data_IF_618945141530
#
_entry.id   IF_618945141530
#
_cell.length_a   1.000
_cell.length_b   1.000
_cell.length_c   1.000
_cell.angle_alpha   90.00
_cell.angle_beta   90.00
_cell.angle_gamma   90.00
#
_symmetry.space_group_name_H-M   'P 1'
#
loop_
_entity.id
_entity.type
_entity.pdbx_description
1 polymer ?
#
# COMPACT_ATOMS: atom_id res chain seq x y z
N UNK A 1 -8.63 -31.08 -3.95
CA UNK A 1 -6.83 -30.82 -4.56
C UNK A 1 -7.33 -29.43 -5.02
N UNK A 2 -8.56 -28.84 -5.45
CA UNK A 2 -8.53 -27.50 -6.22
C UNK A 2 -8.51 -26.39 -4.92
N UNK A 3 -9.44 -26.55 -3.70
CA UNK A 3 -8.58 -25.20 -2.28
C UNK A 3 -7.01 -25.51 -2.60
N UNK A 4 -6.17 -26.54 -2.46
CA UNK A 4 -4.77 -26.72 -2.42
C UNK A 4 -4.24 -25.91 -3.41
N UNK A 5 -4.84 -25.72 -4.51
CA UNK A 5 -4.26 -25.25 -5.52
C UNK A 5 -4.41 -23.36 -5.79
N UNK A 6 -5.79 -23.64 -5.57
CA UNK A 6 -6.17 -22.13 -4.98
C UNK A 6 -5.60 -21.37 -3.98
N UNK A 7 -5.04 -22.00 -2.98
CA UNK A 7 -4.25 -21.51 -1.56
C UNK A 7 -2.92 -21.38 -2.10
N UNK A 8 -2.16 -22.26 -2.92
CA UNK A 8 -1.05 -21.97 -3.23
C UNK A 8 -0.76 -20.64 -4.07
N UNK A 9 -1.87 -20.57 -5.44
CA UNK A 9 -2.02 -19.58 -6.57
C UNK A 9 -2.12 -18.36 -5.74
N UNK A 10 -3.02 -17.66 -4.24
CA UNK A 10 -3.38 -17.03 -3.49
C UNK A 10 -2.24 -16.59 -3.07
N UNK A 11 -1.14 -17.21 -2.14
CA UNK A 11 0.15 -17.50 -1.68
C UNK A 11 1.04 -16.72 -2.53
N UNK A 12 1.25 -17.18 -3.62
CA UNK A 12 2.23 -17.03 -4.54
C UNK A 12 2.05 -15.61 -5.37
N UNK A 13 0.81 -15.05 -5.64
CA UNK A 13 0.54 -13.52 -5.98
C UNK A 13 0.83 -13.18 -5.30
N UNK A 14 0.54 -13.33 -3.77
CA UNK A 14 0.57 -12.03 -2.49
C UNK A 14 2.13 -12.16 -2.22
N UNK A 15 3.23 -13.18 -2.36
CA UNK A 15 4.40 -12.77 -2.56
C UNK A 15 5.05 -11.94 -3.76
N UNK A 16 4.81 -12.17 -5.08
CA UNK A 16 5.06 -11.57 -6.28
C UNK A 16 4.83 -9.85 -6.12
N UNK A 17 3.57 -9.98 -5.98
CA UNK A 17 2.99 -8.43 -5.77
C UNK A 17 3.72 -7.91 -4.58
N UNK A 18 4.05 -8.42 -3.09
CA UNK A 18 5.19 -8.22 -2.04
C UNK A 18 6.41 -7.55 -2.57
N UNK A 19 7.08 -8.34 -3.29
CA UNK A 19 8.45 -8.14 -4.41
C UNK A 19 8.19 -7.05 -5.24
N UNK A 20 7.49 -6.84 -5.86
CA UNK A 20 7.56 -5.57 -6.54
C UNK A 20 6.97 -4.55 -5.82
N UNK A 21 6.06 -4.46 -4.61
CA UNK A 21 6.09 -3.56 -3.78
C UNK A 21 7.42 -2.93 -3.20
N UNK A 22 8.03 -3.84 -3.02
CA UNK A 22 9.05 -3.54 -1.76
C UNK A 22 10.39 -3.79 -2.20
N UNK A 23 10.12 -3.52 -4.20
CA UNK A 23 11.46 -3.09 -5.13
C UNK A 23 12.30 -4.35 -4.97
N UNK A 24 12.15 -5.78 -4.56
CA UNK A 24 12.87 -6.71 -4.82
C UNK A 24 13.07 -7.35 -6.32
N UNK A 25 11.66 -6.99 -7.14
CA UNK A 25 11.46 -7.03 -8.24
C UNK A 25 11.35 -5.79 -8.49
N UNK A 26 12.36 -4.80 -9.01
CA UNK A 26 12.33 -3.38 -9.54
C UNK A 26 11.30 -2.85 -10.53
N UNK A 27 10.80 -2.15 -11.08
CA UNK A 27 10.56 -1.02 -12.14
C UNK A 27 11.21 -1.71 -13.58
N UNK A 28 10.24 -1.81 -14.58
CA UNK A 28 10.81 -2.28 -15.69
C UNK A 28 11.26 -3.91 -16.03
N UNK A 29 11.54 -4.12 -14.55
CA UNK A 29 12.30 -5.63 -14.62
C UNK A 29 11.50 -6.48 -15.68
N UNK A 30 11.76 -7.30 -16.67
CA UNK A 30 11.66 -8.75 -17.17
C UNK A 30 11.55 -9.45 -16.59
N UNK A 31 9.96 -10.48 -16.49
CA UNK A 31 9.56 -11.10 -15.64
C UNK A 31 9.65 -12.61 -16.62
N UNK A 32 10.66 -13.11 -16.41
CA UNK A 32 11.28 -14.74 -17.07
C UNK A 32 10.73 -15.72 -16.39
N UNK A 33 9.72 -16.45 -16.77
CA UNK A 33 8.67 -17.60 -16.47
C UNK A 33 9.31 -18.39 -15.56
N UNK A 34 10.84 -18.74 -16.73
CA UNK A 34 11.46 -19.63 -16.37
C UNK A 34 12.56 -19.86 -15.22
N UNK A 35 12.47 -18.38 -14.41
CA UNK A 35 13.42 -17.77 -13.39
C UNK A 35 12.54 -17.55 -12.07
N UNK A 36 11.35 -17.27 -12.35
CA UNK A 36 9.82 -17.37 -11.62
C UNK A 36 10.08 -18.59 -10.94
N UNK A 37 9.97 -19.92 -11.93
CA UNK A 37 9.23 -20.98 -11.39
C UNK A 37 10.12 -21.90 -10.48
N UNK A 38 11.82 -21.17 -10.15
CA UNK A 38 12.63 -21.54 -9.09
C UNK A 38 12.43 -20.79 -8.14
N UNK A 39 12.32 -19.55 -8.44
CA UNK A 39 12.04 -18.30 -7.18
C UNK A 39 10.78 -18.63 -6.47
N UNK A 40 9.56 -18.83 -7.12
CA UNK A 40 8.13 -19.20 -6.64
C UNK A 40 7.42 -20.47 -6.35
N UNK A 41 8.56 -21.51 -6.89
CA UNK A 41 8.13 -22.64 -7.01
C UNK A 41 6.60 -23.50 -7.20
N UNK A 42 6.49 -22.35 -8.80
CA UNK A 42 5.22 -22.21 -9.26
C UNK A 42 5.33 -22.90 -10.42
N UNK A 43 4.37 -23.41 -11.23
CA UNK A 43 4.13 -23.90 -12.47
C UNK A 43 4.38 -22.80 -13.51
N UNK A 44 4.43 -22.70 -14.47
CA UNK A 44 4.49 -21.84 -16.00
C UNK A 44 3.16 -21.41 -16.22
N UNK A 45 1.85 -22.20 -16.14
CA UNK A 45 0.95 -21.63 -16.58
C UNK A 45 0.32 -21.13 -15.07
N UNK A 46 0.19 -21.50 -13.62
CA UNK A 46 0.06 -20.51 -12.81
C UNK A 46 0.58 -18.89 -12.38
N UNK A 47 1.78 -19.10 -13.04
CA UNK A 47 2.60 -17.93 -12.96
C UNK A 47 2.25 -17.17 -13.95
N UNK A 48 1.78 -17.70 -15.13
CA UNK A 48 0.98 -16.87 -16.36
C UNK A 48 -0.16 -16.39 -15.99
N UNK A 49 -0.81 -17.13 -14.97
CA UNK A 49 -2.48 -16.59 -14.83
C UNK A 49 -1.84 -15.52 -13.18
N UNK A 50 -1.20 -15.51 -12.50
CA UNK A 50 -0.60 -14.54 -11.31
C UNK A 50 -0.22 -13.21 -12.11
N UNK A 51 0.51 -13.41 -12.96
CA UNK A 51 1.33 -12.36 -13.99
C UNK A 51 0.16 -11.41 -14.51
N UNK A 52 -1.22 -12.32 -14.84
CA UNK A 52 -1.80 -12.05 -16.13
C UNK A 52 -3.28 -10.68 -14.84
N UNK A 53 -3.46 -11.33 -13.75
CA UNK A 53 -4.22 -10.43 -12.62
C UNK A 53 -3.16 -9.66 -12.20
N UNK A 54 -1.60 -9.39 -12.53
CA UNK A 54 -0.88 -8.69 -11.47
C UNK A 54 -1.26 -7.47 -12.66
N UNK A 55 -0.98 -7.90 -14.00
CA UNK A 55 -1.21 -7.06 -15.04
C UNK A 55 -2.73 -6.02 -14.93
N UNK A 56 -3.88 -6.42 -14.78
CA UNK A 56 -5.23 -6.13 -14.63
C UNK A 56 -4.87 -5.10 -12.84
N UNK A 57 -4.54 -5.34 -12.26
CA UNK A 57 -4.17 -4.74 -11.18
C UNK A 57 -3.17 -3.50 -11.47
N UNK A 58 -2.54 -3.99 -12.24
CA UNK A 58 -1.41 -2.12 -13.11
C UNK A 58 -0.35 -2.51 -11.97
N UNK A 59 0.35 -3.64 -11.61
CA UNK A 59 2.04 -3.79 -11.29
C UNK A 59 2.67 -4.53 -11.90
N UNK A 60 2.21 -5.03 -13.29
CA UNK A 60 3.01 -5.48 -14.33
C UNK A 60 2.24 -5.32 -15.57
N UNK A 61 3.18 -5.00 -16.38
CA UNK A 61 2.75 -4.76 -18.27
C UNK A 61 2.99 -6.36 -19.24
N UNK A 62 1.79 -6.62 -19.25
CA UNK A 62 1.58 -7.47 -20.24
C UNK A 62 1.84 -7.09 -21.63
N UNK A 63 3.46 -7.42 -22.60
CA UNK A 63 3.19 -6.84 -23.72
C UNK A 63 3.05 -8.44 -24.31
N UNK A 64 2.56 -8.25 -26.06
CA UNK A 64 2.01 -9.15 -27.02
C UNK A 64 3.77 -9.47 -27.30
N UNK A 65 3.78 -10.85 -27.34
CA UNK A 65 4.84 -11.81 -28.05
C UNK A 65 6.16 -11.41 -26.47
N UNK A 66 6.44 -10.16 -26.03
CA UNK A 66 7.74 -9.64 -25.42
C UNK A 66 7.50 -10.22 -23.83
N UNK A 67 6.08 -11.31 -23.58
CA UNK A 67 5.71 -11.54 -22.11
C UNK A 67 5.54 -10.39 -21.08
N UNK A 68 6.01 -10.43 -19.76
CA UNK A 68 5.47 -9.64 -19.02
C UNK A 68 6.87 -8.90 -18.22
N UNK A 69 6.45 -8.04 -17.96
CA UNK A 69 7.74 -6.59 -17.21
C UNK A 69 6.63 -5.94 -16.18
N UNK A 70 7.51 -5.72 -14.98
CA UNK A 70 7.34 -4.65 -13.55
C UNK A 70 7.08 -3.50 -14.27
N UNK A 71 5.69 -2.60 -13.79
CA UNK A 71 5.24 -1.50 -14.57
C UNK A 71 6.42 -1.10 -14.07
N UNK A 72 6.50 0.60 -14.78
CA UNK A 72 7.21 1.55 -14.69
C UNK A 72 7.03 2.43 -13.08
N UNK A 73 7.38 3.44 -12.57
CA UNK A 73 7.00 4.52 -11.94
C UNK A 73 7.23 5.49 -12.38
N UNK A 74 6.75 6.99 -12.10
CA UNK A 74 6.64 8.28 -12.43
C UNK A 74 6.10 8.86 -11.92
N UNK A 75 6.45 10.56 -11.91
CA UNK A 75 5.98 11.35 -11.19
C UNK A 75 4.42 11.74 -11.29
N UNK A 76 4.20 11.78 -12.68
CA UNK A 76 2.76 11.84 -13.24
C UNK A 76 2.02 10.66 -12.00
N UNK A 77 2.27 9.36 -12.71
CA UNK A 77 1.18 8.15 -11.73
C UNK A 77 1.17 8.55 -10.66
N UNK A 78 2.62 8.72 -9.75
CA UNK A 78 2.16 9.28 -8.17
C UNK A 78 1.14 10.09 -7.92
N UNK A 79 0.89 11.07 -8.28
CA UNK A 79 0.22 11.91 -8.21
C UNK A 79 -1.23 11.31 -8.66
N UNK A 80 -1.31 11.13 -9.57
CA UNK A 80 -2.78 10.61 -9.79
C UNK A 80 -2.86 9.76 -8.79
N UNK A 81 -2.11 8.17 -8.35
CA UNK A 81 -2.71 7.64 -7.57
C UNK A 81 -2.93 8.15 -6.19
N UNK A 82 -2.06 9.04 -5.34
CA UNK A 82 -2.26 10.21 -4.40
C UNK A 82 -3.12 10.46 -4.65
N UNK A 83 -3.95 11.10 -5.57
CA UNK A 83 -5.49 11.81 -5.96
C UNK A 83 -6.50 10.84 -5.39
N UNK A 84 -6.34 9.53 -6.18
CA UNK A 84 -7.35 8.54 -5.85
C UNK A 84 -7.36 8.07 -4.14
N UNK A 85 -6.47 7.93 -3.98
CA UNK A 85 -6.20 7.17 -3.05
C UNK A 85 -6.71 8.55 -1.95
N UNK A 86 -6.26 9.91 -1.27
CA UNK A 86 -7.44 10.95 -1.18
C UNK A 86 -8.56 10.25 -1.42
N UNK A 87 -9.28 10.22 -2.65
CA UNK A 87 -10.51 10.54 -2.46
C UNK A 87 -11.56 9.27 -2.08
N UNK A 88 -11.28 7.77 -2.28
CA UNK A 88 -11.26 6.69 -1.70
C UNK A 88 -11.23 7.05 -0.43
N UNK A 89 -10.16 6.90 0.13
CA UNK A 89 -9.93 6.85 1.80
C UNK A 89 -10.44 8.23 2.74
N UNK A 90 -10.79 9.32 2.15
CA UNK A 90 -11.52 9.68 2.85
C UNK A 90 -13.24 9.80 2.64
N UNK A 91 -13.42 9.21 1.73
CA UNK A 91 -14.93 8.74 1.98
C UNK A 91 -14.93 7.29 2.37
N UNK A 92 -14.28 6.52 2.17
CA UNK A 92 -13.96 5.19 3.37
C UNK A 92 -14.27 5.80 5.04
N UNK A 93 -13.12 7.01 5.47
CA UNK A 93 -13.04 6.71 6.62
C UNK A 93 -14.39 7.64 7.29
N UNK A 94 -14.94 8.57 6.47
CA UNK A 94 -16.00 9.16 6.40
C UNK A 94 -16.90 8.05 6.93
N UNK A 95 -17.30 6.89 5.98
CA UNK A 95 -17.77 6.25 6.55
C UNK A 95 -17.83 5.25 7.04
N UNK A 96 -16.43 5.38 8.33
CA UNK A 96 -15.84 4.23 9.39
C UNK A 96 -16.53 4.92 10.70
N UNK A 97 -16.05 6.74 10.31
CA UNK A 97 -16.48 7.56 11.12
C UNK A 97 -18.31 7.38 11.65
N UNK A 98 -18.81 7.30 10.88
CA UNK A 98 -20.48 7.14 10.42
C UNK A 98 -20.88 6.06 11.21
N UNK A 99 -19.90 4.94 11.11
CA UNK A 99 -20.31 3.93 11.57
C UNK A 99 -19.97 2.90 12.73
N UNK A 100 -19.21 3.88 13.34
CA UNK A 100 -18.05 3.88 14.66
C UNK A 100 -18.54 2.67 15.78
N UNK A 101 -17.84 1.83 16.10
CA UNK A 101 -18.07 1.11 17.42
C UNK A 101 -17.16 0.94 17.95
N UNK A 102 -17.16 0.29 19.42
CA UNK A 102 -15.90 0.40 20.20
C UNK A 102 -15.00 -0.71 19.97
N UNK A 103 -15.36 -1.73 19.35
CA UNK A 103 -14.52 -3.03 18.44
C UNK A 103 -13.43 -2.36 17.75
N UNK A 104 -13.76 -1.20 16.53
CA UNK A 104 -13.18 -0.78 15.34
C UNK A 104 -12.62 0.35 15.94
N UNK A 105 -12.79 1.32 17.21
CA UNK A 105 -12.21 1.95 17.99
C UNK A 105 -10.39 1.29 18.78
N UNK A 106 -11.07 0.07 19.43
CA UNK A 106 -9.92 -0.54 19.84
C UNK A 106 -8.99 -1.32 18.73
N UNK A 107 -9.67 -1.66 17.48
CA UNK A 107 -8.05 -2.00 16.54
C UNK A 107 -7.44 -1.25 16.24
N UNK A 108 -8.31 0.50 16.00
CA UNK A 108 -7.67 1.34 15.77
C UNK A 108 -6.43 1.73 16.45
N UNK A 109 -6.65 1.74 17.77
CA UNK A 109 -5.82 2.28 18.78
C UNK A 109 -4.34 1.31 18.81
N UNK A 110 -5.22 -0.22 18.66
CA UNK A 110 -3.95 -0.91 18.69
C UNK A 110 -2.92 -0.93 17.15
N UNK A 111 -3.62 -0.27 15.89
CA UNK A 111 -2.71 -0.27 15.00
C UNK A 111 -1.86 1.02 14.78
N UNK A 112 -2.49 1.71 15.01
CA UNK A 112 -1.59 3.29 15.68
C UNK A 112 -0.18 3.10 16.88
N UNK A 113 -0.92 2.27 18.10
CA UNK A 113 0.51 1.96 18.68
C UNK A 113 1.47 0.97 17.89
N UNK A 114 0.92 0.02 17.20
CA UNK A 114 2.05 -0.39 16.70
C UNK A 114 2.85 0.61 15.71
N UNK A 115 2.30 1.41 14.70
CA UNK A 115 2.83 2.22 13.93
C UNK A 115 4.06 3.55 15.00
N UNK A 116 3.14 3.87 16.12
CA UNK A 116 3.96 4.63 16.72
C UNK A 116 5.20 3.78 17.51
N UNK A 117 5.36 2.58 17.83
CA UNK A 117 6.59 2.30 18.06
C UNK A 117 7.71 2.39 16.81
N UNK A 118 7.21 1.90 16.04
CA UNK A 118 8.33 1.67 14.43
C UNK A 118 8.51 2.86 14.26
N UNK A 119 7.87 3.96 14.29
CA UNK A 119 7.91 5.38 13.99
C UNK A 119 9.32 5.91 14.97
N UNK A 120 9.15 5.57 16.26
CA UNK A 120 9.76 6.14 17.44
C UNK A 120 11.39 5.19 17.08
N UNK A 121 11.36 4.04 16.55
CA UNK A 121 12.66 3.22 16.31
C UNK A 121 13.09 3.83 14.94
N UNK A 122 12.37 4.33 13.73
CA UNK A 122 13.07 4.27 12.65
C UNK A 122 13.71 6.43 13.27
N UNK A 123 12.93 7.39 13.85
CA UNK A 123 13.75 8.02 14.15
C UNK A 123 15.01 8.07 15.39
N UNK A 124 14.83 7.47 15.79
CA UNK A 124 15.95 7.18 17.21
C UNK A 124 17.48 5.78 16.29
N UNK A 125 17.10 5.66 15.08
CA UNK A 125 17.99 4.61 13.86
C UNK A 125 18.30 3.87 14.86
N UNK A 126 17.51 3.16 15.94
CA UNK A 126 17.61 1.66 16.93
C UNK A 126 16.98 0.85 15.73
N UNK A 127 16.15 0.55 14.30
CA UNK A 127 16.02 -0.28 13.83
C UNK A 127 15.89 0.21 12.68
N UNK A 128 16.13 -0.03 11.40
CA UNK A 128 16.75 0.60 10.35
C UNK A 128 15.68 -0.92 9.37
N UNK A 129 14.51 -1.09 10.11
CA UNK A 129 13.60 -1.85 9.13
C UNK A 129 12.28 -1.07 8.14
N UNK A 130 12.62 -0.82 7.57
CA UNK A 130 12.23 -0.07 6.74
C UNK A 130 10.58 -0.66 6.05
N UNK A 131 10.55 -1.64 6.11
CA UNK A 131 9.75 -2.88 5.74
C UNK A 131 8.75 -3.25 6.78
N UNK A 132 8.83 -3.54 8.17
CA UNK A 132 7.95 -3.49 9.05
C UNK A 132 7.09 -1.91 9.41
N UNK A 133 7.59 -0.93 9.59
CA UNK A 133 7.65 0.10 9.61
C UNK A 133 6.68 0.61 8.53
N UNK A 134 6.75 0.43 7.08
CA UNK A 134 5.68 0.44 6.15
C UNK A 134 3.97 -0.49 6.08
N UNK A 135 4.66 -1.72 6.96
CA UNK A 135 3.54 -2.77 6.72
C UNK A 135 2.70 -2.07 8.26
N UNK A 136 3.19 -1.44 8.75
CA UNK A 136 2.55 -1.14 10.34
C UNK A 136 1.77 0.43 9.83
N UNK A 137 2.57 1.23 9.04
CA UNK A 137 1.62 2.51 8.40
C UNK A 137 -0.07 2.06 7.29
N UNK A 138 1.06 0.82 6.56
CA UNK A 138 -0.56 0.28 5.77
C UNK A 138 -1.37 -0.51 6.70
N UNK A 139 -1.64 -1.04 7.83
CA UNK A 139 -2.22 -1.48 8.63
C UNK A 139 -2.84 -0.65 9.05
N UNK A 140 -2.19 0.50 9.78
CA UNK A 140 -3.25 1.52 10.29
C UNK A 140 -4.35 2.58 9.23
N UNK A 141 -3.62 2.87 8.21
CA UNK A 141 -4.59 3.50 6.91
C UNK A 141 -6.00 2.27 6.56
N UNK A 142 -5.45 0.99 6.63
CA UNK A 142 -6.54 0.26 6.36
C UNK A 142 -7.42 0.05 7.21
N UNK A 143 -6.87 0.14 8.58
CA UNK A 143 -7.67 0.29 10.07
C UNK A 143 -8.77 1.58 9.74
N UNK A 144 -8.22 2.56 9.65
CA UNK A 144 -9.58 3.40 9.31
C UNK A 144 -10.70 3.64 8.55
N UNK A 145 -10.39 2.76 7.56
CA UNK A 145 -11.21 2.75 6.22
C UNK A 145 -11.94 1.45 6.64
N UNK A 146 -11.82 0.28 7.30
CA UNK A 146 -12.03 -1.19 7.25
C UNK A 146 -13.67 -0.80 7.78
N UNK A 147 -14.35 0.22 8.65
CA UNK A 147 -15.61 0.14 8.69
C UNK A 147 -16.63 0.55 8.05
N UNK A 148 -16.54 0.84 6.74
CA UNK A 148 -17.16 1.75 5.89
C UNK A 148 -18.26 0.77 5.41
N UNK A 149 -18.33 -0.44 6.25
CA UNK A 149 -19.49 -1.43 5.54
C UNK A 149 -19.71 -1.42 3.75
N UNK A 150 -18.79 -1.42 3.31
CA UNK A 150 -18.68 -1.49 1.62
C UNK A 150 -17.25 -2.45 1.44
N UNK A 151 -17.38 -3.21 1.31
CA UNK A 151 -16.33 -4.75 1.10
C UNK A 151 -15.61 -3.86 -0.26
N UNK A 152 -16.53 -3.64 -1.26
CA UNK A 152 -15.68 -3.10 -2.55
C UNK A 152 -14.85 -1.92 -2.40
N UNK A 153 -14.98 -0.92 -1.56
CA UNK A 153 -14.53 -0.07 -1.45
C UNK A 153 -13.39 -0.31 -0.38
N UNK A 154 -13.00 -0.81 0.45
CA UNK A 154 -11.92 -1.42 1.02
C UNK A 154 -11.24 -2.07 0.10
N UNK A 155 -11.70 -3.19 -1.07
CA UNK A 155 -10.78 -4.30 -1.80
C UNK A 155 -9.95 -2.65 -2.85
N UNK A 156 -10.54 -2.00 -2.97
CA UNK A 156 -10.85 -0.99 -4.00
C UNK A 156 -8.90 0.41 -3.01
N UNK A 157 -9.65 0.45 -1.70
CA UNK A 157 -8.90 1.59 -1.46
C UNK A 157 -7.32 0.12 -0.81
N UNK A 158 -7.72 -0.77 -0.76
CA UNK A 158 -6.04 -1.63 -0.49
C UNK A 158 -5.54 -1.72 -1.96
N UNK A 159 -5.70 -2.17 -3.17
CA UNK A 159 -5.21 -1.49 -4.56
C UNK A 159 -4.88 -0.29 -4.61
N UNK A 160 -5.19 0.68 -3.88
CA UNK A 160 -4.49 1.84 -4.47
C UNK A 160 -3.43 2.51 -3.42
N UNK A 161 -4.08 1.90 -2.07
CA UNK A 161 -3.14 1.93 -1.38
C UNK A 161 -1.46 0.95 -1.49
N UNK A 162 -1.56 0.02 -2.65
CA UNK A 162 -0.38 -1.25 -2.23
C UNK A 162 0.16 -0.13 -3.49
N UNK A 163 -0.34 0.34 -4.56
CA UNK A 163 0.56 1.33 -5.28
C UNK A 163 0.88 2.13 -5.15
N UNK A 164 0.13 3.17 -3.93
CA UNK A 164 0.96 3.96 -3.27
C UNK A 164 2.61 3.50 -2.57
N UNK A 165 2.04 2.41 -1.57
CA UNK A 165 2.78 2.19 -1.24
C UNK A 165 4.16 1.51 -1.66
N UNK A 166 3.94 1.31 -2.98
CA UNK A 166 4.99 1.20 -3.78
C UNK A 166 5.96 1.90 -4.04
N UNK A 167 5.34 3.39 -4.50
CA UNK A 167 6.09 4.52 -4.74
C UNK A 167 7.10 4.72 -3.37
N UNK A 168 6.35 4.96 -1.76
CA UNK A 168 6.87 4.87 -0.76
C UNK A 168 7.91 4.42 -0.46
N UNK A 169 8.05 2.94 -1.02
CA UNK A 169 9.42 2.04 -0.83
C UNK A 169 10.57 2.79 -1.67
N UNK A 170 10.21 2.59 -3.13
CA UNK A 170 11.19 3.16 -4.25
C UNK A 170 11.98 4.95 -4.20
N UNK A 171 11.03 5.54 -3.46
CA UNK A 171 10.88 7.08 -4.17
C UNK A 171 10.34 7.94 -3.02
N UNK A 172 9.91 7.75 -2.27
CA UNK A 172 9.58 8.41 -1.00
C UNK A 172 10.35 7.99 0.42
N UNK A 173 11.04 9.21 1.24
CA UNK A 173 11.48 9.06 2.45
C UNK A 173 10.45 9.58 3.60
N UNK A 174 10.96 8.67 5.04
CA UNK A 174 10.25 9.38 6.23
C UNK A 174 10.03 10.02 6.50
N UNK A 175 9.44 10.91 7.04
CA UNK A 175 9.02 12.44 7.50
C UNK A 175 9.35 12.96 8.41
N UNK A 176 10.02 12.02 9.31
CA UNK A 176 10.05 12.07 10.79
C UNK A 176 9.12 12.10 11.47
N UNK A 177 9.68 13.37 12.58
CA UNK A 177 8.57 13.74 13.80
C UNK A 177 7.07 14.40 12.86
N UNK A 178 6.88 15.25 11.92
CA UNK A 178 5.96 15.22 11.08
C UNK A 178 5.15 13.99 10.68
N UNK A 179 5.59 13.68 10.15
CA UNK A 179 4.60 12.02 9.69
C UNK A 179 3.97 11.63 11.40
N UNK A 180 4.59 11.26 12.26
CA UNK A 180 4.01 11.16 13.82
C UNK A 180 3.06 11.76 14.02
N UNK A 181 2.97 12.98 14.31
CA UNK A 181 2.29 13.90 14.88
C UNK A 181 1.01 14.18 13.86
N UNK A 182 1.28 13.82 12.24
CA UNK A 182 -0.01 13.57 11.58
C UNK A 182 -0.55 12.54 12.29
N UNK A 183 -0.11 11.07 11.71
CA UNK A 183 -1.23 9.87 12.51
C UNK A 183 -1.73 10.33 13.71
N UNK A 184 -0.72 10.83 14.61
CA UNK A 184 -1.65 10.87 16.37
C UNK A 184 -2.67 12.41 15.93
N UNK A 185 -2.59 13.12 15.43
CA UNK A 185 -4.21 13.71 14.71
C UNK A 185 -5.10 13.28 14.45
N UNK A 186 -4.48 12.67 13.31
CA UNK A 186 -5.19 11.89 12.05
C UNK A 186 -6.39 10.65 13.30
N UNK A 187 -5.58 9.70 14.18
CA UNK A 187 -6.67 9.12 14.93
C UNK A 187 -7.26 9.72 16.09
N UNK A 188 -6.77 10.91 16.92
CA UNK A 188 -7.42 11.86 17.63
C UNK A 188 -9.32 12.23 17.33
N UNK A 189 -8.73 13.09 16.10
CA UNK A 189 -9.64 13.32 14.72
C UNK A 189 -11.15 11.93 14.45
N UNK A 190 -10.57 11.13 14.59
CA UNK A 190 -11.29 9.78 14.25
C UNK A 190 -11.88 9.57 15.07
N UNK A 191 -11.58 9.09 16.69
CA UNK A 191 -12.31 8.95 17.76
C UNK A 191 -13.10 10.09 18.01
N UNK A 192 -12.83 11.31 18.46
CA UNK A 192 -13.51 12.84 18.34
C UNK A 192 -14.45 12.34 17.23
N UNK A 193 -14.90 11.61 16.21
CA UNK A 193 -15.78 11.49 15.07
C UNK A 193 -15.85 12.92 14.00
N UNK A 194 -14.67 13.94 14.60
CA UNK A 194 -14.39 15.06 13.00
C UNK A 194 -14.00 14.60 12.14
N UNK A 195 -14.99 14.28 11.31
CA UNK A 195 -14.64 14.09 9.98
C UNK A 195 -14.05 14.80 9.43
N UNK A 196 -14.66 16.24 9.63
CA UNK A 196 -13.95 17.60 8.36
C UNK A 196 -12.33 17.31 8.95
N UNK A 197 -12.39 17.71 10.06
CA UNK A 197 -10.75 17.96 10.66
C UNK A 197 -9.40 16.35 10.26
N UNK A 198 -10.35 15.43 10.65
CA UNK A 198 -9.68 13.94 9.98
C UNK A 198 -9.15 14.05 8.69
N UNK A 199 -10.56 14.08 7.87
CA UNK A 199 -10.09 14.97 6.28
C UNK A 199 -9.02 15.67 5.88
N UNK A 200 -8.63 16.42 6.62
CA UNK A 200 -8.08 18.00 6.08
C UNK A 200 -6.67 17.15 6.40
N UNK A 201 -6.21 16.83 7.46
CA UNK A 201 -5.35 16.17 7.93
C UNK A 201 -4.52 14.57 7.25
N UNK A 202 -5.84 13.53 6.72
CA UNK A 202 -5.46 12.79 5.68
C UNK A 202 -4.84 13.49 4.04
N UNK A 203 -5.41 14.23 3.93
CA UNK A 203 -5.25 14.96 2.48
C UNK A 203 -3.71 15.53 2.46
N UNK A 204 -3.53 16.58 3.43
CA UNK A 204 -2.24 17.25 3.52
C UNK A 204 -0.90 15.85 4.16
N UNK A 205 -1.62 15.15 4.94
CA UNK A 205 -0.82 13.96 4.90
C UNK A 205 -0.01 13.44 3.73
N UNK A 206 -1.02 13.11 2.62
CA UNK A 206 -0.58 12.11 1.29
C UNK A 206 -0.19 12.95 1.40
N UNK A 207 -0.38 14.56 0.65
CA UNK A 207 0.26 15.62 0.22
C UNK A 207 1.28 15.89 0.45
N UNK A 208 1.88 16.29 1.76
CA UNK A 208 3.19 16.20 1.73
C UNK A 208 4.20 14.84 1.43
N UNK A 209 3.74 13.95 1.76
CA UNK A 209 4.60 12.86 1.20
C UNK A 209 5.07 13.15 -0.25
N UNK A 210 4.18 13.49 -1.02
CA UNK A 210 4.68 13.95 -2.40
C UNK A 210 6.12 14.98 -2.24
N UNK A 211 5.60 15.81 -1.96
CA UNK A 211 7.16 16.85 -1.43
C UNK A 211 8.95 16.63 -1.32
N UNK A 212 8.45 14.94 -0.92
CA UNK A 212 9.97 14.54 -0.61
C UNK A 212 10.42 13.42 -2.01
N UNK A 213 9.63 13.61 -2.95
CA UNK A 213 9.69 12.86 -4.00
C UNK A 213 11.35 13.07 -5.01
N UNK A 214 12.22 11.81 -4.62
CA UNK A 214 13.34 11.57 -5.38
C UNK A 214 13.49 11.20 -6.90
N UNK A 215 11.99 10.90 -7.80
CA UNK A 215 11.63 10.88 -8.88
C UNK A 215 12.26 12.21 -9.81
N UNK A 216 13.01 12.07 -10.76
CA UNK A 216 13.05 13.05 -11.52
C UNK A 216 12.36 13.27 -12.47
N UNK A 217 12.05 14.56 -13.47
CA UNK A 217 10.23 14.25 -14.18
C UNK A 217 10.29 13.71 -15.16
N UNK A 218 11.25 12.68 -15.59
CA UNK A 218 10.79 11.40 -16.86
C UNK A 218 12.21 10.23 -16.36
N UNK A 219 12.42 10.01 -15.26
CA UNK A 219 13.27 8.64 -15.11
C UNK A 219 12.09 7.60 -14.91
N UNK A 220 11.99 6.88 -15.68
CA UNK A 220 11.69 5.31 -15.63
C UNK A 220 10.42 4.83 -16.63
#
# INVERSE_FOLDING_TARGET
>A
MDDYIKTIGLSTYEKIKKDIIFGVLPPLKKLKLKELTKTYNASISTLREILSRLAGDGFVLSQEQKGFCVSPVSKTDLYEIANLRILIESHALKKSIENSNTEWEAELLSAHYKLKVYENNMLNEKFNNKNDWKENDSEFHQTLVKNCRSENLVKLHKLIFDKYLRYQFLVLTFRGENSILEHQKLLDFTLEKNYLKAQKVLEEHIYRGLDNTVLDSDTY
#
